data_IF_505040390922
#
_entry.id   IF_505040390922
#
_cell.length_a   1.000
_cell.length_b   1.000
_cell.length_c   1.000
_cell.angle_alpha   90.00
_cell.angle_beta   90.00
_cell.angle_gamma   90.00
#
_symmetry.space_group_name_H-M   'P 1'
#
loop_
_entity.id
_entity.type
_entity.pdbx_description
1 polymer ?
#
# COMPACT_ATOMS: atom_id res chain seq x y z
N UNK A 1 23.61 -62.33 -13.05
CA UNK A 1 22.77 -61.28 -12.68
C UNK A 1 23.25 -60.30 -13.14
N UNK A 2 23.02 -59.36 -13.88
CA UNK A 2 21.33 -59.34 -14.31
C UNK A 2 21.00 -57.81 -14.30
N UNK A 3 21.97 -57.18 -15.36
CA UNK A 3 21.57 -55.38 -16.02
C UNK A 3 20.78 -55.27 -16.82
N UNK A 4 19.84 -54.55 -16.37
CA UNK A 4 18.43 -54.25 -17.40
C UNK A 4 18.84 -53.00 -17.91
N UNK A 5 19.04 -52.90 -19.21
CA UNK A 5 18.87 -51.87 -20.20
C UNK A 5 17.70 -50.56 -19.83
N UNK A 6 17.82 -49.73 -20.09
CA UNK A 6 17.19 -48.33 -20.30
C UNK A 6 16.47 -48.43 -21.57
N UNK A 7 16.06 -48.52 -22.82
CA UNK A 7 15.76 -48.64 -24.10
C UNK A 7 15.44 -47.22 -24.38
N UNK A 8 15.37 -46.73 -25.75
CA UNK A 8 15.91 -45.64 -26.47
C UNK A 8 14.88 -45.32 -27.23
N UNK A 9 13.98 -44.53 -26.56
CA UNK A 9 13.07 -43.92 -27.67
C UNK A 9 13.32 -42.47 -27.83
N UNK A 10 13.95 -42.44 -29.29
CA UNK A 10 14.34 -40.98 -30.05
C UNK A 10 12.78 -40.78 -30.64
N UNK A 11 12.30 -39.69 -30.16
CA UNK A 11 11.70 -38.44 -31.20
C UNK A 11 12.08 -37.04 -30.84
N UNK A 12 12.90 -36.94 -31.80
CA UNK A 12 13.73 -35.98 -32.60
C UNK A 12 13.32 -34.73 -32.01
N UNK A 13 14.03 -33.66 -31.24
CA UNK A 13 13.84 -32.21 -31.25
C UNK A 13 15.51 -31.55 -31.55
N UNK A 14 16.05 -31.64 -32.86
CA UNK A 14 17.06 -30.84 -32.81
C UNK A 14 16.74 -29.54 -32.74
N UNK A 15 17.66 -28.75 -31.95
CA UNK A 15 17.83 -27.40 -31.75
C UNK A 15 17.64 -26.59 -32.60
N UNK A 16 16.62 -25.88 -32.64
CA UNK A 16 16.77 -24.08 -32.87
C UNK A 16 16.50 -23.35 -30.97
N UNK A 17 17.99 -22.46 -31.09
CA UNK A 17 17.92 -21.75 -29.73
C UNK A 17 17.83 -20.20 -30.88
N UNK A 18 16.15 -19.89 -30.35
CA UNK A 18 15.29 -19.26 -30.77
C UNK A 18 15.39 -18.04 -29.39
N UNK A 19 16.61 -17.02 -29.50
CA UNK A 19 16.70 -15.72 -29.01
C UNK A 19 15.35 -15.51 -28.51
N UNK A 20 14.39 -15.24 -29.44
CA UNK A 20 13.00 -14.26 -28.89
C UNK A 20 11.96 -14.83 -28.19
N UNK A 21 11.80 -16.08 -28.01
CA UNK A 21 10.81 -16.76 -27.13
C UNK A 21 11.32 -16.34 -25.19
N UNK A 22 12.40 -16.02 -24.99
CA UNK A 22 12.66 -15.72 -24.18
C UNK A 22 12.75 -14.12 -23.74
N UNK A 23 12.73 -13.39 -24.89
CA UNK A 23 12.31 -12.04 -24.19
C UNK A 23 10.65 -11.76 -24.07
N UNK A 24 9.93 -12.75 -24.34
CA UNK A 24 7.81 -12.66 -24.39
C UNK A 24 7.90 -12.49 -22.70
N UNK A 25 8.73 -13.76 -22.21
CA UNK A 25 8.48 -14.06 -20.36
C UNK A 25 8.65 -12.97 -19.26
N UNK A 26 9.86 -11.97 -19.89
CA UNK A 26 10.16 -10.96 -18.99
C UNK A 26 9.23 -9.52 -19.37
N UNK A 27 7.57 -9.72 -20.39
CA UNK A 27 7.03 -8.61 -20.44
C UNK A 27 5.61 -8.91 -19.71
N UNK A 28 5.79 -9.91 -18.87
CA UNK A 28 4.16 -10.28 -18.54
C UNK A 28 4.41 -9.59 -16.98
N UNK A 29 5.15 -9.17 -16.39
CA UNK A 29 5.40 -8.79 -14.83
C UNK A 29 4.89 -7.19 -14.76
N UNK A 30 4.55 -6.51 -15.91
CA UNK A 30 4.35 -4.91 -15.66
C UNK A 30 3.19 -4.60 -15.92
N UNK A 31 1.81 -4.42 -14.84
CA UNK A 31 0.26 -4.90 -14.98
C UNK A 31 -0.26 -4.86 -14.02
N UNK A 32 0.00 -4.85 -12.91
CA UNK A 32 -0.64 -4.61 -11.61
C UNK A 32 -1.51 -3.27 -11.01
N UNK A 33 -1.04 -2.47 -11.84
CA UNK A 33 -1.54 -1.06 -12.14
C UNK A 33 -1.63 -0.20 -13.08
N UNK A 34 -1.48 -0.72 -14.47
CA UNK A 34 -0.95 0.18 -15.65
C UNK A 34 -1.99 -0.16 -16.76
N UNK A 35 -3.28 -1.18 -16.29
CA UNK A 35 -4.49 -1.64 -17.22
C UNK A 35 -5.81 -1.68 -16.69
N UNK A 36 -6.29 -0.03 -16.76
CA UNK A 36 -8.09 -0.47 -17.48
C UNK A 36 -8.42 1.45 -17.40
N UNK A 37 -7.46 2.36 -18.63
CA UNK A 37 -8.77 2.96 -19.18
C UNK A 37 -8.40 2.91 -20.45
N UNK A 38 -9.55 1.94 -20.85
CA UNK A 38 -10.41 2.62 -22.23
C UNK A 38 -11.50 1.87 -22.24
N UNK A 39 -12.63 2.85 -21.59
CA UNK A 39 -14.09 2.83 -21.76
C UNK A 39 -14.55 4.02 -21.57
N UNK A 40 -15.09 4.81 -22.28
CA UNK A 40 -15.86 5.97 -22.76
C UNK A 40 -16.91 6.51 -21.94
N UNK A 41 -16.26 8.19 -22.25
CA UNK A 41 -17.47 9.30 -21.95
C UNK A 41 -18.69 9.05 -22.56
N UNK A 42 -19.81 9.17 -22.53
CA UNK A 42 -20.88 9.86 -23.15
C UNK A 42 -21.97 10.91 -22.36
N UNK A 43 -22.69 11.53 -22.47
CA UNK A 43 -23.20 13.21 -22.04
C UNK A 43 -24.44 12.71 -21.25
N UNK A 44 -24.09 13.40 -20.15
CA UNK A 44 -25.88 13.51 -19.45
C UNK A 44 -26.50 14.95 -19.63
N UNK A 45 -27.30 15.05 -20.00
CA UNK A 45 -28.04 16.16 -20.80
C UNK A 45 -28.72 17.43 -19.57
N UNK A 46 -28.62 18.27 -20.10
CA UNK A 46 -29.08 19.12 -19.12
C UNK A 46 -30.63 19.35 -19.12
N UNK A 47 -31.74 19.26 -17.98
CA UNK A 47 -33.14 19.63 -17.96
C UNK A 47 -33.38 20.46 -16.95
N UNK A 48 -33.33 22.08 -17.68
CA UNK A 48 -33.73 22.81 -16.71
C UNK A 48 -35.63 22.78 -17.00
N UNK A 49 -36.02 22.76 -15.20
CA UNK A 49 -37.58 23.54 -14.88
C UNK A 49 -37.83 24.59 -14.47
N UNK A 50 -38.26 25.35 -14.34
CA UNK A 50 -38.82 26.56 -14.39
C UNK A 50 -40.24 26.82 -14.04
N UNK A 51 -40.66 27.27 -13.22
CA UNK A 51 -41.71 27.65 -12.65
C UNK A 51 -42.58 26.98 -11.29
N UNK A 52 -43.34 27.36 -10.54
CA UNK A 52 -44.29 29.21 -10.39
C UNK A 52 -44.63 29.04 -9.09
N UNK A 53 -44.36 30.55 -8.72
CA UNK A 53 -45.27 31.29 -7.84
C UNK A 53 -46.87 31.10 -7.50
N UNK A 54 -47.13 31.26 -6.27
CA UNK A 54 -47.93 31.74 -5.62
C UNK A 54 -47.91 30.86 -3.95
N UNK A 55 -48.63 32.10 -3.10
CA UNK A 55 -49.22 33.70 -3.00
C UNK A 55 -49.04 33.22 -1.55
N UNK A 56 -49.29 34.91 -0.81
CA UNK A 56 -50.09 35.25 0.51
C UNK A 56 -50.99 34.69 0.91
N UNK A 57 -51.14 34.72 2.37
CA UNK A 57 -52.09 35.30 3.26
C UNK A 57 -51.34 34.75 4.44
N UNK A 58 -51.10 36.06 5.30
CA UNK A 58 -51.54 37.02 6.44
C UNK A 58 -52.32 36.50 7.55
N UNK A 59 -52.58 37.43 8.58
CA UNK A 59 -53.41 37.46 9.90
C UNK A 59 -53.47 36.09 10.44
N UNK A 60 -53.08 36.55 12.28
CA UNK A 60 -53.53 37.61 13.13
C UNK A 60 -53.88 36.97 14.25
N UNK A 61 -53.22 37.66 15.39
CA UNK A 61 -53.36 37.60 16.64
C UNK A 61 -53.79 36.49 17.69
N UNK A 62 -53.26 36.95 18.72
CA UNK A 62 -53.61 36.78 20.17
C UNK A 62 -53.86 35.61 20.79
N UNK A 63 -52.50 35.79 22.15
CA UNK A 63 -52.76 35.40 23.37
C UNK A 63 -54.04 35.18 23.94
N UNK A 64 -53.72 34.03 24.97
CA UNK A 64 -54.04 34.16 26.60
C UNK A 64 -53.95 33.03 27.07
N UNK A 65 -53.13 32.47 28.34
CA UNK A 65 -53.71 32.29 29.74
C UNK A 65 -52.62 30.93 30.46
N UNK A 66 -51.91 30.79 30.97
CA UNK A 66 -51.64 29.70 32.17
C UNK A 66 -52.20 28.68 32.36
N UNK A 67 -52.00 27.40 33.16
CA UNK A 67 -50.81 27.37 34.25
C UNK A 67 -50.58 25.79 34.65
N UNK A 68 -49.08 25.90 34.99
CA UNK A 68 -48.64 24.51 35.83
C UNK A 68 -48.25 23.32 35.35
N UNK A 69 -46.52 23.44 35.73
CA UNK A 69 -46.03 22.40 36.63
C UNK A 69 -45.59 21.17 35.66
N UNK A 70 -44.55 20.99 35.45
CA UNK A 70 -43.33 20.17 36.19
C UNK A 70 -43.27 18.98 35.14
N UNK A 71 -41.72 18.90 34.49
CA UNK A 71 -41.15 18.43 34.49
C UNK A 71 -39.52 18.23 33.80
N UNK A 72 -38.62 17.98 34.61
CA UNK A 72 -37.41 18.16 33.75
C UNK A 72 -36.92 16.98 33.18
N UNK A 73 -36.97 17.24 31.67
CA UNK A 73 -36.36 16.75 30.79
C UNK A 73 -34.54 16.78 30.90
N UNK A 74 -34.46 15.82 31.24
CA UNK A 74 -32.80 16.02 31.36
C UNK A 74 -32.30 16.40 29.74
N UNK A 75 -32.15 17.08 29.18
CA UNK A 75 -31.41 17.38 28.26
C UNK A 75 -30.31 16.40 27.74
N UNK A 76 -30.19 15.36 27.13
CA UNK A 76 -29.35 14.78 26.43
C UNK A 76 -28.72 15.51 25.32
N UNK A 77 -27.51 16.23 25.78
CA UNK A 77 -26.76 17.11 24.86
C UNK A 77 -25.86 15.95 23.95
N UNK A 78 -26.39 15.76 22.96
CA UNK A 78 -25.74 14.45 21.89
C UNK A 78 -24.42 16.05 21.95
N UNK A 79 -23.66 15.70 22.21
CA UNK A 79 -22.50 16.57 21.76
C UNK A 79 -21.53 16.02 20.87
N UNK A 80 -22.02 17.01 19.57
CA UNK A 80 -21.17 17.04 18.22
C UNK A 80 -19.65 16.73 18.74
N UNK A 81 -19.40 15.93 17.69
CA UNK A 81 -17.86 15.36 18.33
C UNK A 81 -17.03 17.28 17.74
N UNK A 82 -15.83 17.10 18.72
CA UNK A 82 -15.29 18.67 18.36
C UNK A 82 -15.04 18.47 16.82
N UNK A 83 -15.23 19.37 16.33
CA UNK A 83 -15.01 20.11 14.38
C UNK A 83 -13.55 19.75 14.46
N UNK A 84 -12.29 19.42 15.14
CA UNK A 84 -11.01 18.63 14.54
C UNK A 84 -10.69 17.22 14.33
N UNK A 85 -11.92 16.64 15.60
CA UNK A 85 -12.17 15.24 15.04
C UNK A 85 -12.61 14.34 13.69
N UNK A 86 -13.88 15.55 13.50
CA UNK A 86 -14.60 15.47 12.75
C UNK A 86 -13.49 15.35 11.06
N UNK A 87 -13.01 16.89 11.20
CA UNK A 87 -11.70 16.78 10.03
C UNK A 87 -10.46 15.64 10.34
N UNK A 88 -10.14 15.39 11.33
CA UNK A 88 -9.37 13.89 11.39
C UNK A 88 -9.98 12.97 10.68
N UNK A 89 -11.33 12.27 11.37
CA UNK A 89 -12.31 11.24 10.15
C UNK A 89 -12.38 11.53 9.22
N UNK A 90 -12.60 12.94 8.38
CA UNK A 90 -12.77 12.84 6.72
C UNK A 90 -11.63 13.00 6.39
N UNK A 91 -10.46 12.91 6.67
CA UNK A 91 -8.70 12.92 6.67
C UNK A 91 -9.03 11.29 6.02
N UNK A 92 -9.02 10.38 7.19
CA UNK A 92 -8.44 9.28 7.25
C UNK A 92 -9.76 8.51 6.22
N UNK A 93 -10.70 9.04 6.06
CA UNK A 93 -11.72 8.65 5.05
C UNK A 93 -11.21 8.60 3.68
N UNK A 94 -10.84 9.85 3.18
CA UNK A 94 -10.22 10.15 2.17
C UNK A 94 -8.85 9.41 2.15
N UNK A 95 -7.97 9.17 2.73
CA UNK A 95 -7.06 8.83 2.48
C UNK A 95 -7.06 6.82 2.36
N UNK A 96 -8.27 6.38 3.15
CA UNK A 96 -8.38 4.99 2.73
C UNK A 96 -8.78 4.75 1.59
N UNK A 97 -9.49 5.73 1.44
CA UNK A 97 -10.66 5.39 -0.43
C UNK A 97 -9.30 5.58 -1.14
N UNK A 98 -8.40 6.26 -0.73
CA UNK A 98 -7.13 6.78 -2.10
C UNK A 98 -6.24 5.49 -1.82
N UNK A 99 -6.03 4.88 -0.94
CA UNK A 99 -5.13 3.75 -1.28
C UNK A 99 -6.09 2.26 -1.88
N UNK A 100 -7.42 2.24 -1.30
CA UNK A 100 -8.45 0.90 -2.03
C UNK A 100 -8.65 1.17 -3.87
N UNK A 101 -8.74 2.71 -3.98
CA UNK A 101 -8.64 3.25 -5.31
C UNK A 101 -7.79 2.55 -6.39
N UNK A 102 -6.53 3.34 -5.60
CA UNK A 102 -5.23 3.19 -6.06
C UNK A 102 -4.70 1.88 -6.29
N UNK A 103 -4.92 0.64 -5.23
CA UNK A 103 -5.05 -0.54 -5.79
C UNK A 103 -5.50 -1.41 -5.92
N UNK A 104 -6.89 -0.94 -7.00
CA UNK A 104 -7.80 -1.22 -7.83
C UNK A 104 -7.56 -0.96 -9.20
N UNK A 105 -7.19 0.56 -9.33
CA UNK A 105 -6.78 0.86 -10.60
C UNK A 105 -6.50 1.71 -11.08
N UNK A 106 -4.87 1.83 -10.57
CA UNK A 106 -3.96 2.75 -10.38
C UNK A 106 -4.02 3.78 -9.43
N UNK A 107 -2.73 4.97 -10.00
CA UNK A 107 -2.87 5.90 -9.40
C UNK A 107 -2.84 7.09 -10.35
N UNK A 108 -4.05 6.84 -10.58
CA UNK A 108 -4.82 7.43 -12.61
C UNK A 108 -6.00 8.02 -11.70
N UNK A 109 -6.53 7.71 -11.17
CA UNK A 109 -8.44 7.34 -10.29
C UNK A 109 -8.44 9.34 -9.71
N UNK A 110 -9.47 9.58 -10.74
CA UNK A 110 -9.63 10.91 -10.70
C UNK A 110 -10.30 11.31 -9.07
N UNK A 111 -9.96 12.74 -8.50
CA UNK A 111 -10.38 13.32 -7.12
C UNK A 111 -11.79 13.00 -6.69
N UNK A 112 -12.15 13.10 -7.88
CA UNK A 112 -13.91 13.07 -7.70
C UNK A 112 -14.42 11.81 -7.21
N UNK A 113 -13.70 10.67 -7.46
CA UNK A 113 -14.17 9.55 -7.54
C UNK A 113 -13.58 8.87 -6.19
N UNK A 114 -12.68 9.50 -5.93
CA UNK A 114 -11.92 9.32 -4.09
C UNK A 114 -12.62 9.91 -3.12
N UNK A 115 -13.29 11.67 -3.84
CA UNK A 115 -14.29 11.83 -2.98
C UNK A 115 -15.42 10.87 -2.74
N UNK A 116 -16.29 10.27 -3.75
CA UNK A 116 -17.30 9.80 -3.89
C UNK A 116 -17.31 8.28 -2.94
N UNK A 117 -16.36 7.79 -2.58
CA UNK A 117 -15.76 6.27 -2.42
C UNK A 117 -15.45 6.77 -1.16
N UNK A 118 -15.20 8.08 -0.72
CA UNK A 118 -14.59 8.45 1.66
C UNK A 118 -16.44 8.56 1.33
N UNK A 119 -17.06 8.98 0.77
CA UNK A 119 -18.36 9.77 1.30
C UNK A 119 -18.23 11.05 1.64
N UNK A 120 -17.67 11.97 1.15
CA UNK A 120 -17.07 13.18 1.57
C UNK A 120 -17.92 14.00 0.50
N UNK A 121 -18.09 15.13 1.02
CA UNK A 121 -18.15 16.88 -0.53
C UNK A 121 -16.63 16.96 -0.86
N UNK A 122 -17.15 16.92 -2.20
CA UNK A 122 -15.55 17.57 -3.03
C UNK A 122 -14.67 18.62 -3.00
N UNK A 123 -15.43 19.99 -2.47
CA UNK A 123 -15.13 20.79 -1.58
C UNK A 123 -14.34 20.54 -0.36
N UNK A 124 -15.06 19.73 0.44
CA UNK A 124 -13.77 19.13 1.73
C UNK A 124 -12.76 18.42 1.32
N UNK A 125 -12.50 17.23 0.00
CA UNK A 125 -11.52 16.98 -0.19
C UNK A 125 -10.29 18.13 -0.87
N UNK A 126 -10.93 18.94 -1.69
CA UNK A 126 -9.56 20.15 -2.58
C UNK A 126 -9.25 21.37 -1.28
N UNK A 127 -10.11 21.20 -0.13
CA UNK A 127 -9.67 22.35 0.55
C UNK A 127 -8.34 21.29 1.43
N UNK A 128 -8.60 19.94 1.91
CA UNK A 128 -7.44 19.40 2.70
C UNK A 128 -5.98 18.90 1.83
N UNK A 129 -6.65 18.17 0.47
CA UNK A 129 -5.66 18.07 -0.73
C UNK A 129 -5.78 18.70 -2.09
N UNK A 130 -5.22 20.10 -2.15
CA UNK A 130 -5.24 20.79 -3.03
C UNK A 130 -5.60 20.47 -4.24
N UNK A 131 -4.21 19.24 -4.80
CA UNK A 131 -3.70 18.61 -5.93
C UNK A 131 -3.36 16.94 -5.88
N UNK A 132 -3.56 16.44 -7.11
CA UNK A 132 -3.28 14.74 -6.42
C UNK A 132 -2.31 14.57 -6.25
N UNK A 133 -0.98 15.34 -6.02
CA UNK A 133 0.33 15.14 -6.02
C UNK A 133 0.37 15.18 -4.68
N UNK A 134 -0.46 16.11 -3.72
CA UNK A 134 -0.76 15.88 -2.01
C UNK A 134 -0.91 15.04 -1.72
N UNK A 135 -2.29 14.33 -2.16
CA UNK A 135 -2.92 13.13 -2.01
C UNK A 135 -2.23 12.25 -1.91
N UNK A 136 -1.20 11.71 -3.43
CA UNK A 136 -0.37 10.98 -3.51
C UNK A 136 0.66 10.32 -2.36
N UNK A 137 1.16 11.54 -2.31
CA UNK A 137 2.72 12.16 -1.66
C UNK A 137 2.08 11.71 0.49
N UNK A 138 1.03 12.16 0.40
CA UNK A 138 0.45 12.06 1.82
C UNK A 138 -0.27 10.53 1.77
N UNK A 139 -0.26 9.46 1.05
CA UNK A 139 -0.65 8.47 1.06
C UNK A 139 0.67 7.10 1.36
N UNK A 140 1.65 7.82 0.48
CA UNK A 140 2.84 7.39 0.74
C UNK A 140 3.82 7.65 1.83
N UNK A 141 3.57 8.87 2.58
CA UNK A 141 4.30 9.00 3.62
C UNK A 141 3.26 7.90 5.01
N UNK A 142 2.42 7.47 4.80
CA UNK A 142 2.07 7.04 5.49
C UNK A 142 1.98 5.44 5.81
N UNK A 143 2.25 5.45 4.67
CA UNK A 143 2.97 4.08 3.73
C UNK A 143 4.10 3.63 4.95
N UNK A 144 5.15 4.70 4.81
CA UNK A 144 6.37 4.54 4.98
C UNK A 144 6.41 4.84 6.78
N UNK A 145 5.53 5.59 7.28
CA UNK A 145 5.12 5.73 8.48
C UNK A 145 5.07 4.51 9.42
N UNK A 146 4.05 3.24 8.88
CA UNK A 146 3.75 2.10 9.06
C UNK A 146 4.91 1.42 9.27
N UNK A 147 5.37 1.36 8.27
CA UNK A 147 6.56 0.54 8.19
C UNK A 147 8.12 0.71 9.15
N UNK A 148 7.68 2.05 9.67
CA UNK A 148 8.89 2.56 10.17
C UNK A 148 8.29 2.53 11.67
N UNK A 149 6.79 2.59 12.44
CA UNK A 149 6.37 2.13 13.16
C UNK A 149 6.64 0.86 13.46
N UNK A 150 6.50 -0.32 12.48
CA UNK A 150 6.95 -1.38 12.53
C UNK A 150 7.70 -2.16 12.93
N UNK A 151 8.88 -1.11 12.40
CA UNK A 151 10.55 -1.46 12.64
C UNK A 151 11.30 -0.97 14.00
N UNK A 152 10.38 0.54 14.51
CA UNK A 152 10.73 0.77 16.09
C UNK A 152 10.33 -0.20 17.36
N UNK A 153 9.10 -0.43 16.87
CA UNK A 153 8.59 -2.08 17.49
C UNK A 153 9.71 -2.77 17.15
N UNK A 154 10.08 -3.72 16.30
CA UNK A 154 10.89 -4.32 16.24
C UNK A 154 12.29 -4.20 16.93
N UNK A 155 13.30 -3.03 17.58
CA UNK A 155 13.86 -2.62 17.33
C UNK A 155 13.59 -2.62 19.16
N UNK A 156 12.86 -2.90 19.90
CA UNK A 156 12.76 -3.08 20.84
C UNK A 156 12.39 -4.13 21.77
N UNK A 157 12.76 -4.78 20.78
CA UNK A 157 12.82 -6.59 20.93
C UNK A 157 14.33 -7.41 20.90
N UNK A 158 15.30 -6.58 20.68
CA UNK A 158 17.10 -6.92 20.40
C UNK A 158 17.09 -7.96 21.21
N UNK A 159 16.01 -8.70 22.40
CA UNK A 159 16.65 -9.57 23.35
C UNK A 159 16.42 -11.05 22.41
N UNK A 160 15.90 -11.09 21.03
CA UNK A 160 15.43 -11.87 20.60
C UNK A 160 15.79 -11.51 18.81
N UNK A 161 16.90 -11.26 18.24
CA UNK A 161 16.98 -10.45 17.15
C UNK A 161 16.36 -11.24 16.45
N UNK A 162 16.18 -12.55 15.79
CA UNK A 162 15.85 -13.81 15.01
C UNK A 162 14.35 -13.72 14.73
N UNK A 163 13.16 -13.42 16.28
CA UNK A 163 12.07 -13.50 16.88
C UNK A 163 11.56 -11.34 16.35
N UNK A 164 12.70 -10.89 16.47
CA UNK A 164 12.08 -9.99 16.27
C UNK A 164 12.32 -9.43 14.30
N UNK A 165 12.89 -10.26 13.92
CA UNK A 165 13.02 -10.06 12.24
C UNK A 165 11.08 -10.39 11.64
N UNK A 166 11.31 -12.04 12.80
CA UNK A 166 9.95 -12.65 12.15
C UNK A 166 8.07 -11.62 12.65
N UNK A 167 8.64 -11.24 13.96
CA UNK A 167 7.11 -10.41 14.30
C UNK A 167 7.25 -8.64 13.38
N UNK A 168 8.32 -8.35 12.86
CA UNK A 168 8.47 -7.25 12.12
C UNK A 168 8.02 -7.36 11.02
N UNK A 169 7.95 -8.55 9.75
CA UNK A 169 7.42 -9.01 8.58
C UNK A 169 6.40 -9.21 8.53
N UNK A 170 5.35 -9.89 9.65
CA UNK A 170 4.26 -10.24 10.07
C UNK A 170 3.29 -9.20 10.25
N UNK A 171 4.41 -7.88 10.99
CA UNK A 171 3.66 -6.61 11.08
C UNK A 171 3.22 -5.83 9.96
N UNK A 172 4.25 -6.26 8.92
CA UNK A 172 4.33 -5.20 7.41
C UNK A 172 3.13 -5.74 6.47
N UNK A 173 3.17 -7.50 6.83
CA UNK A 173 2.21 -8.11 5.71
C UNK A 173 0.78 -8.01 6.61
N UNK A 174 0.55 -7.72 7.55
CA UNK A 174 -1.14 -7.72 8.52
C UNK A 174 -1.54 -6.23 8.26
N UNK A 175 -0.28 -5.04 7.54
CA UNK A 175 -0.62 -3.71 6.96
C UNK A 175 -0.47 -3.39 5.47
N UNK A 176 -0.42 -5.08 4.39
CA UNK A 176 -0.14 -4.75 3.31
C UNK A 176 -1.12 -4.02 2.54
N UNK A 177 -2.09 -4.23 2.78
CA UNK A 177 -3.53 -3.52 2.16
C UNK A 177 -3.55 -1.88 2.38
N UNK A 178 -2.80 -1.06 3.29
CA UNK A 178 -2.69 -0.21 3.69
C UNK A 178 -1.38 0.57 2.43
N UNK A 179 -0.63 -0.30 2.77
CA UNK A 179 0.93 -0.16 1.73
C UNK A 179 0.27 0.12 0.06
N UNK A 180 0.71 1.39 -0.48
CA UNK A 180 0.97 2.11 -1.37
C UNK A 180 2.48 2.60 -1.60
N UNK A 181 3.52 2.07 -2.01
CA UNK A 181 4.41 2.23 -1.65
C UNK A 181 5.69 1.74 -3.13
N UNK A 182 6.65 2.51 -3.46
CA UNK A 182 7.19 2.50 -5.05
C UNK A 182 7.60 0.46 -4.89
N UNK A 183 8.36 0.08 -4.28
CA UNK A 183 8.64 -1.26 -4.15
C UNK A 183 7.32 -1.93 -4.73
N UNK A 184 6.51 -1.92 -4.22
CA UNK A 184 5.50 -2.85 -4.55
C UNK A 184 4.52 -2.15 -5.42
N UNK A 185 4.94 -0.94 -6.57
CA UNK A 185 4.02 -0.94 -7.90
C UNK A 185 3.14 0.64 -7.46
N UNK A 186 3.85 1.08 -6.17
CA UNK A 186 3.10 2.67 -5.86
C UNK A 186 4.10 3.66 -6.66
N UNK A 187 3.48 4.42 -6.83
CA UNK A 187 3.98 5.82 -7.48
C UNK A 187 5.66 6.05 -6.75
N UNK A 188 6.21 6.86 -7.23
CA UNK A 188 7.72 7.38 -7.36
C UNK A 188 7.35 8.86 -6.58
N UNK A 189 7.55 9.19 -5.35
CA UNK A 189 7.13 10.69 -4.98
C UNK A 189 8.78 10.77 -4.57
N UNK A 190 9.15 12.67 -4.70
CA UNK A 190 10.10 12.89 -4.76
C UNK A 190 9.86 14.35 -3.70
N UNK A 191 10.28 13.58 -2.35
CA UNK A 191 9.85 14.80 -0.92
C UNK A 191 11.32 14.11 0.29
N UNK A 192 11.17 15.14 0.58
CA UNK A 192 12.42 15.51 1.85
C UNK A 192 12.24 14.11 3.17
N UNK A 193 10.62 14.40 3.50
CA UNK A 193 10.48 13.44 4.69
C UNK A 193 9.70 12.16 4.13
N UNK A 194 9.55 11.70 2.82
CA UNK A 194 9.65 10.44 2.20
C UNK A 194 11.31 9.92 2.50
N UNK A 195 11.83 10.70 1.74
CA UNK A 195 13.31 10.51 1.80
C UNK A 195 14.17 9.98 3.54
N UNK A 196 13.74 11.08 4.38
CA UNK A 196 14.15 10.81 5.92
C UNK A 196 13.54 9.20 6.57
N UNK A 197 11.89 9.30 6.28
CA UNK A 197 11.13 7.91 6.28
C UNK A 197 12.16 7.03 6.28
N UNK A 198 12.88 6.77 4.65
CA UNK A 198 13.28 5.98 3.76
C UNK A 198 14.66 5.26 4.78
N UNK A 199 15.51 6.69 5.28
CA UNK A 199 16.68 6.24 5.83
C UNK A 199 16.65 5.92 7.12
N UNK A 200 15.68 6.44 7.57
CA UNK A 200 15.26 5.85 9.50
C UNK A 200 15.18 4.60 9.28
N UNK A 201 13.91 4.32 8.29
CA UNK A 201 13.66 2.52 8.33
C UNK A 201 14.84 1.54 7.95
N UNK A 202 15.83 1.93 6.91
CA UNK A 202 17.00 1.07 6.93
C UNK A 202 18.01 1.03 7.62
N UNK A 203 18.31 1.90 8.15
CA UNK A 203 19.03 2.69 9.61
C UNK A 203 18.36 1.33 11.12
N UNK A 204 17.61 1.60 11.07
CA UNK A 204 16.60 0.57 12.46
C UNK A 204 16.80 -1.02 12.06
N UNK A 205 16.77 -0.99 10.73
CA UNK A 205 16.68 -2.54 9.72
C UNK A 205 17.81 -2.89 10.18
N UNK A 206 19.25 -2.25 10.31
CA UNK A 206 20.97 -2.29 10.02
C UNK A 206 21.03 -2.52 11.80
N UNK A 207 20.31 -2.28 12.34
CA UNK A 207 20.84 -2.23 13.96
C UNK A 207 20.26 -3.38 14.57
N UNK A 208 18.96 -3.98 13.87
CA UNK A 208 18.49 -5.05 13.90
C UNK A 208 19.00 -6.46 13.22
N UNK A 209 19.86 -6.13 12.19
CA UNK A 209 21.01 -7.27 11.40
C UNK A 209 22.49 -7.12 12.35
N UNK A 210 22.06 -5.92 13.19
CA UNK A 210 23.42 -5.68 13.54
C UNK A 210 23.40 -7.02 14.94
N UNK A 211 22.55 -6.64 15.56
CA UNK A 211 22.23 -7.54 16.77
C UNK A 211 22.17 -8.57 16.73
N UNK A 212 21.51 -8.97 15.04
CA UNK A 212 21.26 -10.76 14.82
C UNK A 212 22.67 -11.20 14.74
N UNK A 213 23.38 -10.63 13.73
CA UNK A 213 25.11 -11.14 13.77
C UNK A 213 25.91 -11.28 15.05
N UNK A 214 25.75 -10.27 15.89
CA UNK A 214 26.58 -10.41 17.00
C UNK A 214 25.72 -11.33 17.66
N UNK A 215 24.75 -11.91 17.70
CA UNK A 215 23.97 -12.79 18.46
C UNK A 215 24.16 -14.06 17.86
N UNK A 216 25.02 -14.53 16.70
CA UNK A 216 25.22 -15.45 15.59
C UNK A 216 23.47 -15.88 15.23
N UNK A 217 22.83 -15.22 15.15
CA UNK A 217 20.93 -15.64 14.80
C UNK A 217 21.01 -15.45 13.26
N UNK A 218 21.85 -14.19 12.97
CA UNK A 218 22.05 -14.09 11.67
C UNK A 218 22.57 -13.77 10.66
N UNK A 219 23.16 -14.55 9.47
CA UNK A 219 24.14 -14.49 8.65
C UNK A 219 24.80 -13.46 8.15
N UNK A 220 26.09 -13.03 8.41
CA UNK A 220 26.66 -12.15 7.83
C UNK A 220 26.42 -11.38 6.67
N UNK A 221 26.37 -11.77 6.01
CA UNK A 221 26.21 -11.04 4.44
C UNK A 221 25.12 -10.88 3.60
N UNK A 222 23.71 -10.98 4.57
CA UNK A 222 23.09 -10.08 4.67
C UNK A 222 22.69 -8.69 4.91
N UNK A 223 21.85 -7.93 4.06
CA UNK A 223 21.86 -6.52 3.78
C UNK A 223 20.22 -6.06 4.90
N UNK A 224 20.14 -4.35 5.41
CA UNK A 224 18.58 -4.34 5.18
C UNK A 224 18.24 -4.20 3.54
N UNK A 225 19.10 -3.75 2.59
CA UNK A 225 18.11 -3.84 1.22
C UNK A 225 17.69 -5.44 0.74
N UNK A 226 18.21 -6.75 1.23
CA UNK A 226 17.85 -8.18 0.79
C UNK A 226 16.24 -7.89 1.89
N UNK A 227 16.62 -7.73 3.03
CA UNK A 227 15.25 -7.51 3.73
C UNK A 227 13.96 -6.50 3.31
N UNK A 228 14.43 -5.48 3.30
CA UNK A 228 13.46 -4.68 2.66
C UNK A 228 12.90 -4.92 1.43
N UNK A 229 13.45 -5.31 0.53
CA UNK A 229 12.91 -6.18 -0.78
C UNK A 229 12.30 -7.36 -0.71
N UNK A 230 12.55 -8.10 0.32
CA UNK A 230 11.84 -9.04 0.65
C UNK A 230 10.40 -8.86 1.09
N UNK A 231 10.50 -8.02 2.41
CA UNK A 231 9.12 -7.77 2.66
C UNK A 231 8.58 -7.45 1.66
N UNK A 232 8.88 -6.58 0.87
CA UNK A 232 7.96 -5.72 -0.47
C UNK A 232 7.44 -6.83 -1.41
N UNK A 233 8.67 -7.72 -2.01
CA UNK A 233 7.83 -8.84 -2.31
C UNK A 233 6.65 -9.63 -1.85
N UNK A 234 6.57 -9.89 -0.50
CA UNK A 234 5.95 -10.66 0.27
C UNK A 234 4.25 -9.21 0.41
N UNK A 235 4.45 -8.25 0.39
CA UNK A 235 3.34 -7.47 0.17
C UNK A 235 2.61 -6.78 -1.08
N UNK A 236 3.88 -7.45 -2.36
CA UNK A 236 2.97 -7.37 -3.66
C UNK A 236 1.53 -7.64 -3.57
N UNK A 237 0.76 -6.68 -4.37
CA UNK A 237 -1.02 -7.50 -4.30
C UNK A 237 -0.80 -8.53 -4.99
N UNK A 238 -1.85 -9.78 -4.97
CA UNK A 238 -1.99 -10.82 -5.97
C UNK A 238 -3.60 -10.57 -6.43
N UNK A 239 -3.91 -10.15 -7.23
CA UNK A 239 -5.10 -9.82 -7.74
C UNK A 239 -5.96 -11.18 -8.05
N UNK A 240 -5.33 -12.10 -8.89
CA UNK A 240 -5.90 -13.47 -8.57
C UNK A 240 -6.13 -14.58 -7.59
N UNK A 241 -5.63 -14.57 -6.52
CA UNK A 241 -5.82 -14.95 -5.07
C UNK A 241 -6.51 -14.19 -4.24
N UNK A 242 -7.53 -14.82 -3.44
CA UNK A 242 -7.84 -14.59 -2.54
C UNK A 242 -7.09 -14.10 -1.34
N UNK A 243 -7.46 -13.24 -0.39
CA UNK A 243 -6.89 -12.36 0.60
C UNK A 243 -6.57 -13.01 1.30
N UNK A 244 -6.60 -14.06 2.00
CA UNK A 244 -6.90 -15.15 2.58
C UNK A 244 -5.57 -15.99 2.57
N UNK A 245 -5.84 -16.74 1.46
CA UNK A 245 -4.52 -17.56 0.68
C UNK A 245 -3.42 -16.51 0.62
N UNK A 246 -3.00 -15.35 -0.28
CA UNK A 246 -2.25 -14.33 -0.69
C UNK A 246 -1.65 -14.33 0.64
N UNK A 247 -2.58 -13.99 1.54
CA UNK A 247 -1.62 -14.02 2.79
C UNK A 247 -0.86 -15.26 3.75
N UNK A 248 -2.24 -16.68 3.81
CA UNK A 248 -0.64 -17.60 4.01
C UNK A 248 0.46 -17.51 3.06
N UNK A 249 0.84 -17.65 1.75
CA UNK A 249 1.15 -17.93 1.27
C UNK A 249 2.41 -17.06 1.28
N UNK A 250 2.11 -15.62 1.13
CA UNK A 250 3.04 -14.24 1.80
C UNK A 250 4.18 -15.08 3.02
N UNK A 251 3.49 -15.56 4.11
CA UNK A 251 3.58 -15.77 5.55
C UNK A 251 4.37 -16.72 5.34
N UNK A 252 4.14 -18.12 4.41
CA UNK A 252 4.97 -18.94 4.10
C UNK A 252 6.29 -18.38 3.91
N UNK A 253 6.09 -17.84 2.74
CA UNK A 253 7.61 -17.66 1.94
C UNK A 253 8.38 -16.63 2.70
N UNK A 254 7.87 -15.76 3.62
CA UNK A 254 8.65 -15.05 4.91
C UNK A 254 9.41 -16.28 5.74
N UNK A 255 8.39 -17.00 6.20
CA UNK A 255 9.49 -18.03 7.18
C UNK A 255 10.27 -18.68 6.44
N UNK A 256 10.22 -19.24 5.14
CA UNK A 256 11.43 -19.98 4.62
C UNK A 256 12.34 -19.28 4.25
N UNK A 257 12.08 -17.79 4.00
CA UNK A 257 13.68 -16.56 3.65
C UNK A 257 13.86 -16.44 4.85
N UNK A 258 12.99 -15.86 6.07
CA UNK A 258 14.04 -16.03 7.39
C UNK A 258 14.47 -17.12 8.18
N UNK A 259 14.40 -18.13 7.72
CA UNK A 259 14.82 -19.40 7.98
C UNK A 259 16.68 -19.94 7.28
N UNK A 260 16.48 -19.18 6.04
CA UNK A 260 17.88 -18.98 5.26
C UNK A 260 18.31 -18.03 5.57
N UNK A 261 18.28 -17.11 6.63
CA UNK A 261 18.73 -16.14 7.03
C UNK A 261 19.92 -16.84 8.43
N UNK A 262 19.52 -18.08 8.94
CA UNK A 262 20.10 -18.48 9.51
C UNK A 262 22.07 -18.77 9.61
N UNK A 263 22.86 -19.00 9.98
CA UNK A 263 24.42 -18.79 9.83
C UNK A 263 24.34 -20.28 9.60
N UNK A 264 23.96 -21.27 10.42
CA UNK A 264 23.72 -22.97 10.24
C UNK A 264 23.87 -23.09 9.07
N UNK A 265 24.41 -23.58 8.23
CA UNK A 265 23.88 -24.27 6.63
C UNK A 265 23.88 -23.62 5.57
N UNK A 266 24.37 -22.24 6.08
CA UNK A 266 24.07 -20.87 5.26
C UNK A 266 25.18 -21.47 3.70
N UNK A 267 25.25 -21.44 2.46
CA UNK A 267 25.78 -20.99 1.28
C UNK A 267 25.83 -19.74 0.68
N UNK A 268 26.96 -19.23 0.53
CA UNK A 268 27.40 -17.59 0.17
C UNK A 268 26.56 -17.38 -0.37
N UNK A 269 25.88 -16.37 -0.68
CA UNK A 269 25.13 -15.58 -1.28
C UNK A 269 25.82 -14.67 -2.75
N UNK A 270 25.04 -14.56 -4.11
CA UNK A 270 26.18 -14.02 -4.91
C UNK A 270 26.57 -12.47 -4.57
N UNK A 271 27.92 -12.57 -5.33
CA UNK A 271 28.46 -11.55 -4.79
C UNK A 271 28.45 -10.16 -4.65
N UNK A 272 27.25 -9.71 -5.09
CA UNK A 272 26.67 -8.36 -4.91
C UNK A 272 25.69 -8.19 -4.19
N UNK A 273 25.67 -7.36 -3.02
CA UNK A 273 24.06 -7.06 -2.05
C UNK A 273 23.89 -5.78 -2.35
N UNK A 274 22.43 -5.99 -2.96
CA UNK A 274 21.75 -4.54 -3.35
C UNK A 274 21.78 -3.45 -2.55
N UNK A 275 22.11 -2.70 -3.55
CA UNK A 275 22.37 -1.15 -3.24
C UNK A 275 21.25 -0.50 -2.74
N UNK A 276 21.29 0.46 -1.60
CA UNK A 276 19.94 1.52 -1.52
C UNK A 276 20.24 2.69 -3.15
N UNK A 277 20.99 2.79 -4.10
CA UNK A 277 20.69 3.41 -5.18
C UNK A 277 20.97 2.46 -6.43
N UNK A 278 21.39 1.31 -6.17
CA UNK A 278 20.91 -0.19 -7.31
C UNK A 278 19.25 -0.13 -7.20
N UNK A 279 18.64 -0.29 -6.00
CA UNK A 279 17.04 -0.41 -5.57
C UNK A 279 16.24 0.27 -6.19
N UNK A 280 16.99 1.77 -5.91
CA UNK A 280 16.54 3.58 -5.97
C UNK A 280 16.40 3.79 -7.23
N UNK A 281 17.41 2.83 -7.84
CA UNK A 281 17.18 3.67 -9.02
C UNK A 281 16.44 2.38 -10.33
N UNK A 282 16.00 1.20 -9.90
CA UNK A 282 14.84 0.71 -10.16
C UNK A 282 13.71 1.14 -10.50
N UNK A 283 13.22 1.58 -8.98
CA UNK A 283 12.28 2.19 -8.78
C UNK A 283 11.53 3.50 -9.42
N UNK A 284 13.05 4.24 -9.63
CA UNK A 284 12.77 5.84 -10.38
C UNK A 284 12.93 5.44 -12.03
N UNK A 285 13.07 4.03 -12.54
CA UNK A 285 13.23 3.84 -13.77
C UNK A 285 12.11 3.27 -14.12
N UNK A 286 11.21 2.71 -13.54
CA UNK A 286 9.81 2.43 -13.49
C UNK A 286 8.60 3.86 -13.57
N UNK A 287 9.31 4.86 -13.05
CA UNK A 287 8.33 6.28 -12.64
C UNK A 287 8.67 7.14 -14.08
N UNK A 288 9.17 7.12 -15.07
CA UNK A 288 9.54 7.50 -16.57
C UNK A 288 8.37 7.14 -17.43
N UNK A 289 7.31 7.52 -17.54
CA UNK A 289 6.23 7.60 -18.54
C UNK A 289 7.30 7.80 -20.03
N UNK A 290 6.99 6.69 -20.59
CA UNK A 290 7.79 6.44 -22.32
C UNK A 290 7.42 6.86 -22.94
N UNK A 291 6.64 8.47 -22.49
CA UNK A 291 6.20 9.36 -23.79
C UNK A 291 6.89 10.51 -23.58
N UNK A 292 7.71 10.62 -22.67
CA UNK A 292 8.58 11.98 -22.53
C UNK A 292 10.24 11.82 -23.39
N UNK A 293 10.59 11.09 -24.32
CA UNK A 293 11.51 10.98 -25.34
C UNK A 293 11.45 11.33 -26.63
#
# INVERSE_FOLDING_TARGET
MGVLPVDRMMLGLTTHNDTRESEKFLRLGTGVYARQVTARRAPADRATADRATAGQATADRATAGRVSAGQAATGQATAEPPLRADAQRNRERILTAARELFREQGTAVALDDIARRAGVGAGTLYRRFPDRDALVRQVIIDGFEICLAAVETAHQELADPAGALDRLFRRVIEQRERLVLPLIGGPVVHDPRVQQLQHAIRDAVEDILTAGRAANAVRDDVTAEDLITAAAMACRPMPHLPGEVSAALAARHVAIYLHGLRPEGALPLPASAPTAKEVGRHVAMEGRNPKES
#
